data_IF_922567756853
#
_entry.id   IF_922567756853
#
_cell.length_a   1.000
_cell.length_b   1.000
_cell.length_c   1.000
_cell.angle_alpha   90.00
_cell.angle_beta   90.00
_cell.angle_gamma   90.00
#
_symmetry.space_group_name_H-M   'P 1'
#
loop_
_entity.id
_entity.type
_entity.pdbx_description
1 polymer ?
#
# COMPACT_ATOMS: atom_id res chain seq x y z
N UNK A 1 0.38 -29.67 -34.22
CA UNK A 1 1.57 -28.56 -34.01
C UNK A 1 0.37 -26.98 -33.82
N UNK A 2 -0.60 -26.40 -34.49
CA UNK A 2 -1.28 -25.64 -34.23
C UNK A 2 -1.76 -25.32 -32.50
N UNK A 3 -2.27 -26.55 -31.72
CA UNK A 3 -2.74 -25.94 -30.36
C UNK A 3 -1.87 -25.83 -29.28
N UNK A 4 -0.21 -26.43 -29.83
CA UNK A 4 0.33 -25.76 -28.54
C UNK A 4 0.57 -24.13 -28.57
N UNK A 5 0.70 -23.56 -30.17
CA UNK A 5 1.23 -22.32 -29.93
C UNK A 5 0.14 -21.60 -28.98
N UNK A 6 -1.55 -21.85 -29.72
CA UNK A 6 -2.33 -21.09 -28.10
C UNK A 6 -2.03 -21.37 -26.85
N UNK A 7 -1.60 -22.45 -26.35
CA UNK A 7 -1.44 -21.90 -24.98
C UNK A 7 -0.53 -21.24 -24.27
N UNK A 8 0.80 -21.33 -25.52
CA UNK A 8 1.55 -20.60 -24.93
C UNK A 8 1.43 -19.02 -25.19
N UNK A 9 0.45 -18.30 -26.02
CA UNK A 9 0.37 -16.99 -26.07
C UNK A 9 -0.93 -16.79 -25.11
N UNK A 10 -1.66 -18.14 -24.20
CA UNK A 10 -2.37 -17.39 -23.39
C UNK A 10 -1.61 -16.88 -22.15
N UNK A 11 -0.81 -17.63 -21.45
CA UNK A 11 0.00 -18.20 -20.33
C UNK A 11 0.64 -16.47 -20.78
N UNK A 12 1.37 -16.05 -21.86
CA UNK A 12 2.09 -14.94 -21.59
C UNK A 12 1.13 -13.59 -21.53
N UNK A 13 -0.27 -13.61 -21.70
CA UNK A 13 -1.15 -12.70 -21.91
C UNK A 13 -1.77 -12.43 -20.23
N UNK A 14 -1.46 -13.76 -19.44
CA UNK A 14 -2.17 -13.74 -18.44
C UNK A 14 -0.73 -13.00 -17.21
N UNK A 15 0.34 -12.86 -17.53
CA UNK A 15 1.52 -12.66 -16.83
C UNK A 15 1.64 -10.84 -17.19
N UNK A 16 1.29 -10.35 -18.53
CA UNK A 16 1.24 -8.77 -18.79
C UNK A 16 0.08 -8.15 -17.76
N UNK A 17 -0.89 -9.00 -17.66
CA UNK A 17 -2.61 -8.19 -17.16
C UNK A 17 -1.90 -8.01 -15.19
N UNK A 18 -1.36 -8.62 -14.93
CA UNK A 18 -0.50 -8.25 -13.61
C UNK A 18 0.40 -7.69 -13.46
N UNK A 19 0.96 -7.41 -14.12
CA UNK A 19 2.46 -6.30 -14.12
C UNK A 19 1.65 -4.72 -14.45
N UNK A 20 0.72 -4.82 -15.17
CA UNK A 20 -0.26 -3.55 -15.52
C UNK A 20 -0.96 -2.87 -14.22
N UNK A 21 -1.07 -4.21 -13.42
CA UNK A 21 -1.93 -3.84 -12.16
C UNK A 21 -0.93 -3.26 -11.03
N UNK A 22 0.25 -3.84 -10.83
CA UNK A 22 0.84 -3.26 -10.02
C UNK A 22 1.30 -1.75 -10.50
N UNK A 23 1.90 -1.75 -11.61
CA UNK A 23 2.27 -0.06 -12.23
C UNK A 23 1.31 0.74 -11.95
N UNK A 24 -0.19 0.47 -11.90
CA UNK A 24 -1.03 1.17 -11.11
C UNK A 24 -0.97 1.53 -9.85
N UNK A 25 -0.39 0.43 -8.79
CA UNK A 25 -0.32 0.56 -7.61
C UNK A 25 0.88 1.48 -7.00
N UNK A 26 1.86 1.63 -7.72
CA UNK A 26 3.11 2.70 -7.45
C UNK A 26 2.44 3.62 -7.60
N UNK A 27 3.12 4.91 -7.02
CA UNK A 27 2.21 6.01 -7.07
C UNK A 27 1.94 6.90 -5.77
N UNK A 28 1.25 8.17 -6.02
CA UNK A 28 1.04 8.60 -4.97
C UNK A 28 -0.38 8.86 -4.74
N UNK A 29 -0.87 8.35 -3.41
CA UNK A 29 -2.29 7.90 -2.51
C UNK A 29 -2.33 9.07 -1.20
N UNK A 30 -3.61 9.81 -1.44
CA UNK A 30 -4.62 10.48 -0.61
C UNK A 30 -5.09 9.45 0.38
N UNK A 31 -4.84 9.72 1.61
CA UNK A 31 -5.35 9.08 2.73
C UNK A 31 -6.45 9.49 3.66
N UNK A 32 -7.71 8.67 3.91
CA UNK A 32 -8.77 9.58 3.93
C UNK A 32 -8.93 9.47 5.67
N UNK A 33 -9.49 10.20 6.46
CA UNK A 33 -10.07 10.14 7.66
C UNK A 33 -11.12 9.42 8.15
N UNK A 34 -11.51 8.34 8.69
CA UNK A 34 -12.65 7.36 8.36
C UNK A 34 -13.80 8.28 8.92
N UNK A 35 -13.39 9.34 9.97
CA UNK A 35 -14.64 9.67 10.82
C UNK A 35 -15.16 10.91 10.05
N UNK A 36 -14.82 12.02 9.55
CA UNK A 36 -14.98 13.21 8.90
C UNK A 36 -14.75 13.27 7.45
N UNK A 37 -13.94 12.22 6.53
CA UNK A 37 -13.82 12.13 5.41
C UNK A 37 -12.92 13.27 4.87
N UNK A 38 -12.00 14.04 6.13
CA UNK A 38 -10.68 14.93 5.61
C UNK A 38 -9.55 13.84 5.07
N UNK A 39 -8.78 15.05 4.06
CA UNK A 39 -7.42 14.17 3.50
C UNK A 39 -6.35 14.66 4.80
N UNK A 40 -6.17 13.02 5.07
CA UNK A 40 -5.38 13.47 6.40
C UNK A 40 -3.47 13.12 5.86
N UNK A 41 -3.11 12.60 4.58
CA UNK A 41 -1.38 12.19 4.18
C UNK A 41 -1.56 12.57 2.57
N UNK A 42 -0.67 12.47 2.27
CA UNK A 42 -0.36 11.56 1.11
C UNK A 42 1.00 10.47 0.67
N UNK A 43 0.53 9.61 0.98
CA UNK A 43 1.38 8.27 0.94
C UNK A 43 2.15 8.16 -0.40
N UNK A 44 3.30 7.78 -0.88
CA UNK A 44 3.93 7.34 -2.07
C UNK A 44 4.33 6.54 -1.55
N UNK A 45 4.02 4.94 -2.45
CA UNK A 45 4.13 3.74 -2.66
C UNK A 45 5.41 3.66 -4.01
N UNK A 46 6.17 2.51 -3.71
CA UNK A 46 7.24 3.09 -4.39
C UNK A 46 7.98 1.38 -4.73
N UNK A 47 8.82 0.65 -5.66
CA UNK A 47 9.84 -0.30 -5.21
C UNK A 47 10.74 0.05 -5.17
N UNK A 48 11.84 -0.47 -4.43
CA UNK A 48 13.14 -0.44 -3.86
C UNK A 48 14.04 -1.34 -4.51
N UNK A 49 14.92 -1.04 -4.41
CA UNK A 49 15.94 -1.62 -5.09
C UNK A 49 16.23 -3.21 -5.08
N UNK A 50 16.02 -3.82 -3.47
CA UNK A 50 15.63 -4.71 -3.14
C UNK A 50 14.57 -5.66 -3.96
N UNK A 51 13.65 -4.98 -4.87
CA UNK A 51 12.65 -5.45 -5.41
C UNK A 51 11.37 -5.69 -4.39
N UNK A 52 10.99 -5.13 -3.23
CA UNK A 52 9.98 -4.96 -2.58
C UNK A 52 9.53 -3.51 -2.50
N UNK A 53 7.95 -3.87 -2.05
CA UNK A 53 7.26 -1.99 -2.04
C UNK A 53 7.92 -1.88 -0.33
N UNK A 54 7.46 -0.40 -0.70
CA UNK A 54 7.35 0.90 0.54
C UNK A 54 6.69 2.01 0.60
N UNK A 55 6.15 2.18 1.16
CA UNK A 55 5.17 3.63 1.12
C UNK A 55 5.63 4.38 2.08
N UNK A 56 6.11 5.50 1.94
CA UNK A 56 6.28 6.75 2.77
C UNK A 56 5.43 7.50 2.72
N UNK A 57 5.37 8.45 4.09
CA UNK A 57 4.58 10.19 3.78
C UNK A 57 5.05 10.99 3.44
N UNK A 58 4.42 11.03 2.86
CA UNK A 58 5.27 12.43 1.77
C UNK A 58 4.37 14.00 2.07
N UNK A 59 3.32 13.61 2.82
CA UNK A 59 2.33 15.44 2.81
C UNK A 59 1.76 14.69 4.41
N UNK A 60 1.42 15.56 5.39
CA UNK A 60 0.78 15.79 6.35
C UNK A 60 -0.73 17.02 5.99
N UNK A 61 -1.11 16.71 6.06
CA UNK A 61 -2.58 17.74 5.82
C UNK A 61 -2.70 18.89 7.08
N UNK A 62 -2.52 17.82 8.11
CA UNK A 62 -2.64 18.95 9.56
C UNK A 62 -1.07 18.19 9.68
N UNK A 63 -0.61 18.98 10.93
CA UNK A 63 0.56 19.19 12.02
C UNK A 63 1.64 18.44 11.16
N UNK A 64 2.31 19.08 10.34
CA UNK A 64 3.40 18.40 9.56
C UNK A 64 4.60 18.14 10.38
N UNK A 65 4.32 19.59 11.76
CA UNK A 65 5.88 18.50 12.68
C UNK A 65 5.37 17.58 13.57
N UNK A 66 4.40 16.85 13.45
CA UNK A 66 4.01 16.02 14.32
C UNK A 66 4.96 14.67 14.77
N UNK A 67 5.51 14.19 15.77
CA UNK A 67 6.05 12.93 16.05
C UNK A 67 5.89 12.12 16.70
N UNK A 68 5.85 10.68 16.06
CA UNK A 68 5.57 9.70 16.33
C UNK A 68 5.68 9.06 17.80
N UNK A 69 4.64 9.80 18.81
CA UNK A 69 4.85 9.48 20.36
C UNK A 69 4.48 7.85 21.04
N UNK A 70 3.63 7.37 20.10
CA UNK A 70 3.20 6.20 20.10
C UNK A 70 3.54 5.19 19.82
N UNK A 71 4.71 5.50 18.66
CA UNK A 71 5.88 4.46 17.67
C UNK A 71 6.52 3.79 18.86
N UNK A 72 7.39 2.86 18.42
CA UNK A 72 8.27 2.07 20.05
C UNK A 72 9.52 2.01 18.50
N UNK A 73 10.44 1.71 18.95
CA UNK A 73 11.81 1.46 18.42
C UNK A 73 12.31 3.01 18.03
N UNK A 74 12.94 2.47 16.80
CA UNK A 74 13.73 3.61 15.70
C UNK A 74 12.32 4.56 15.65
N UNK A 75 11.26 4.14 15.69
CA UNK A 75 10.52 5.27 15.34
C UNK A 75 10.33 6.35 16.15
N UNK A 76 9.86 5.36 17.50
CA UNK A 76 9.68 6.79 18.92
C UNK A 76 10.37 8.01 18.75
N UNK A 77 9.34 8.88 18.89
CA UNK A 77 9.63 9.92 18.74
C UNK A 77 9.86 10.77 17.80
N UNK A 78 9.93 9.94 16.36
CA UNK A 78 10.64 10.57 14.75
C UNK A 78 9.37 11.22 14.34
N UNK A 79 10.11 12.05 13.83
CA UNK A 79 8.43 12.91 12.48
C UNK A 79 7.92 11.77 11.83
N UNK A 80 6.92 12.48 11.63
CA UNK A 80 5.82 11.47 10.82
C UNK A 80 5.88 11.72 9.92
N UNK A 81 6.06 12.77 8.98
CA UNK A 81 6.53 13.20 7.55
C UNK A 81 7.77 12.79 7.82
N UNK A 82 8.07 12.13 6.54
CA UNK A 82 9.06 11.28 5.67
C UNK A 82 9.15 9.85 6.05
N UNK A 83 8.05 9.68 7.01
CA UNK A 83 8.40 7.97 7.61
C UNK A 83 7.61 6.86 6.58
N UNK A 84 8.33 5.60 6.56
CA UNK A 84 8.12 4.42 5.94
C UNK A 84 7.00 3.89 6.71
N UNK A 85 5.69 3.60 6.34
CA UNK A 85 4.79 3.48 7.37
C UNK A 85 4.17 2.41 6.65
N UNK A 86 4.61 1.75 5.19
CA UNK A 86 4.12 0.56 4.26
C UNK A 86 5.43 -0.48 3.92
N UNK A 87 6.00 -1.41 4.68
CA UNK A 87 7.42 -2.54 4.13
C UNK A 87 7.59 -2.98 3.97
N UNK A 88 8.20 -3.68 3.17
CA UNK A 88 8.63 -5.23 2.55
C UNK A 88 7.76 -5.63 2.34
N UNK A 89 6.02 -5.17 1.05
CA UNK A 89 5.82 -5.51 0.50
C UNK A 89 5.90 -6.65 -0.63
N UNK A 90 5.59 -7.33 -0.68
CA UNK A 90 5.79 -8.04 -2.17
C UNK A 90 4.78 -8.30 -3.00
N UNK A 91 5.24 -8.50 -4.50
CA UNK A 91 3.95 -8.75 -5.77
C UNK A 91 3.36 -9.80 -5.66
N UNK A 92 1.98 -10.01 -5.49
CA UNK A 92 1.21 -11.32 -6.27
C UNK A 92 0.22 -11.51 -6.31
N UNK A 93 -0.08 -11.77 -7.62
CA UNK A 93 -1.12 -11.75 -8.83
C UNK A 93 -1.69 -10.75 -9.09
N UNK A 94 -0.93 -9.35 -9.10
CA UNK A 94 -1.01 -8.15 -9.34
C UNK A 94 -1.75 -7.48 -7.81
N UNK A 95 -1.27 -7.82 -6.92
CA UNK A 95 -1.57 -7.05 -5.66
C UNK A 95 -0.11 -7.30 -4.78
N UNK A 96 -0.03 -6.48 -3.71
CA UNK A 96 0.73 -6.73 -2.37
C UNK A 96 0.57 -6.84 -1.04
N UNK A 97 1.26 -7.97 -0.82
CA UNK A 97 0.69 -8.51 0.30
C UNK A 97 2.55 -8.91 1.25
N UNK A 98 1.97 -9.80 1.92
CA UNK A 98 3.35 -10.07 3.01
C UNK A 98 3.95 -9.12 3.85
N UNK A 99 3.92 -8.04 3.71
CA UNK A 99 4.66 -6.51 4.70
C UNK A 99 3.46 -6.39 5.62
N UNK A 100 3.69 -5.01 6.42
CA UNK A 100 3.38 -4.45 7.32
C UNK A 100 2.93 -3.08 7.21
N UNK A 101 2.01 -2.46 7.68
CA UNK A 101 1.70 -0.67 7.29
C UNK A 101 1.52 -0.61 8.98
N UNK A 102 2.68 0.33 9.75
CA UNK A 102 2.47 0.83 10.76
C UNK A 102 1.35 2.06 10.88
N UNK A 103 0.07 2.32 11.91
CA UNK A 103 -0.26 3.06 12.06
C UNK A 103 0.23 4.68 13.20
N UNK A 104 0.28 5.62 12.95
CA UNK A 104 1.76 6.13 13.60
C UNK A 104 0.40 6.96 14.87
N UNK A 105 -0.94 7.42 14.92
CA UNK A 105 -1.95 7.24 15.27
C UNK A 105 -1.80 6.69 16.56
N UNK A 106 -1.46 4.89 16.46
CA UNK A 106 -1.55 4.49 18.31
C UNK A 106 -0.35 3.57 18.01
N UNK A 107 0.59 3.96 16.82
CA UNK A 107 1.85 2.58 17.20
C UNK A 107 2.00 1.38 16.79
N UNK A 108 0.83 0.96 16.36
CA UNK A 108 0.68 -0.44 16.31
C UNK A 108 0.89 -0.56 14.72
N UNK A 109 1.67 -1.72 14.59
CA UNK A 109 2.43 -2.38 13.21
C UNK A 109 1.35 -3.78 13.33
N UNK A 110 0.52 -3.41 11.69
CA UNK A 110 -0.08 -4.32 11.20
C UNK A 110 0.53 -5.34 9.85
N UNK A 111 0.04 -6.52 9.75
CA UNK A 111 -0.16 -7.13 8.26
C UNK A 111 -0.70 -6.36 7.34
N UNK A 112 -0.27 -5.97 6.11
CA UNK A 112 -0.73 -5.16 5.06
C UNK A 112 -0.96 -6.24 3.94
N UNK A 113 -2.05 -5.79 3.07
CA UNK A 113 -2.79 -6.06 1.83
C UNK A 113 -3.18 -5.13 1.26
N UNK A 114 -2.60 -4.55 -0.28
CA UNK A 114 -3.09 -4.34 -1.21
C UNK A 114 -3.14 -4.07 -2.14
N UNK A 115 -4.62 -3.90 -2.73
CA UNK A 115 -5.36 -3.95 -4.24
C UNK A 115 -6.10 -2.71 -4.67
N UNK A 116 -6.39 -2.72 -6.24
CA UNK A 116 -7.09 -1.62 -6.87
C UNK A 116 -8.52 -2.26 -5.96
N UNK A 117 -8.92 -0.90 -5.95
CA UNK A 117 -10.36 -1.47 -5.78
C UNK A 117 -11.43 -1.06 -7.46
N UNK A 118 -10.54 -0.31 -7.99
CA UNK A 118 -11.58 0.08 -9.55
C UNK A 118 -10.38 -0.09 -10.75
N UNK A 119 -10.78 -0.33 -12.14
CA UNK A 119 -9.32 -1.21 -12.79
C UNK A 119 -8.94 0.17 -13.48
N UNK A 120 -9.64 1.68 -13.31
CA UNK A 120 -9.06 2.76 -13.77
C UNK A 120 -8.06 3.58 -13.10
N UNK A 121 -7.51 2.38 -11.89
CA UNK A 121 -6.23 2.95 -11.04
C UNK A 121 -6.83 4.44 -9.99
N UNK A 122 -7.91 4.48 -9.85
CA UNK A 122 -8.41 6.63 -9.17
C UNK A 122 -8.27 5.33 -7.45
N UNK A 123 -8.59 4.74 -7.23
CA UNK A 123 -9.01 4.12 -5.57
C UNK A 123 -8.31 3.00 -5.52
N UNK A 124 -7.69 2.75 -4.21
CA UNK A 124 -6.65 1.78 -3.84
C UNK A 124 -7.08 1.15 -2.31
N UNK A 125 -7.76 0.43 -2.16
CA UNK A 125 -7.56 -0.68 -1.12
C UNK A 125 -6.41 -0.76 -0.43
N UNK A 126 -6.32 -0.55 1.26
CA UNK A 126 -4.95 -1.06 2.09
C UNK A 126 -5.90 -1.21 3.23
N UNK A 127 -5.87 -2.62 3.48
CA UNK A 127 -5.94 -3.73 4.42
C UNK A 127 -4.79 -3.96 5.35
N UNK A 128 -5.45 -3.26 6.80
CA UNK A 128 -4.57 -3.96 8.16
C UNK A 128 -5.09 -5.13 8.57
N UNK A 129 -4.47 -5.85 9.05
CA UNK A 129 -4.90 -6.62 9.54
C UNK A 129 -3.83 -7.54 11.04
N UNK A 130 -4.51 -7.77 12.14
CA UNK A 130 -3.77 -8.56 13.55
C UNK A 130 -3.52 -10.04 13.05
N UNK A 131 -3.87 -10.50 12.11
CA UNK A 131 -3.89 -12.01 11.77
C UNK A 131 -3.58 -12.33 10.42
N UNK A 132 -2.60 -13.76 10.26
CA UNK A 132 -2.04 -13.97 9.11
C UNK A 132 -3.52 -14.41 7.96
N UNK A 133 -4.30 -14.49 8.47
CA UNK A 133 -5.94 -15.06 7.15
C UNK A 133 -6.36 -13.56 6.73
N UNK A 134 -6.24 -12.76 7.56
CA UNK A 134 -6.65 -11.39 7.24
C UNK A 134 -8.08 -11.22 7.74
N UNK A 135 -8.61 -11.91 8.97
CA UNK A 135 -10.06 -11.67 9.28
C UNK A 135 -10.23 -10.78 9.85
N UNK A 136 -8.91 -10.44 10.96
CA UNK A 136 -9.29 -9.54 12.34
C UNK A 136 -8.44 -8.16 11.49
N UNK A 137 -9.12 -7.30 10.72
CA UNK A 137 -8.29 -5.72 10.47
C UNK A 137 -9.45 -4.95 9.86
N UNK A 138 -9.19 -4.03 9.44
CA UNK A 138 -9.72 -3.08 9.16
C UNK A 138 -9.26 -2.53 7.41
N UNK A 139 -10.01 -2.24 6.26
CA UNK A 139 -9.68 -1.86 4.79
C UNK A 139 -9.66 -0.06 4.61
N UNK A 140 -9.39 0.54 4.58
CA UNK A 140 -9.13 2.06 3.83
C UNK A 140 -9.05 1.55 2.28
N UNK A 141 -10.04 2.92 1.79
CA UNK A 141 -9.59 3.44 0.63
C UNK A 141 -9.48 4.57 0.45
N UNK A 142 -8.02 4.80 -0.35
CA UNK A 142 -7.17 5.63 -0.40
C UNK A 142 -7.25 6.09 -2.02
N UNK A 143 -7.54 7.23 -2.29
CA UNK A 143 -7.46 8.23 -3.43
C UNK A 143 -6.23 8.27 -4.35
N UNK A 144 -6.06 8.01 -5.72
CA UNK A 144 -4.88 8.79 -6.59
C UNK A 144 -4.73 9.93 -6.14
N UNK A 145 -3.81 10.68 -6.21
CA UNK A 145 -3.26 11.94 -6.25
C UNK A 145 -3.03 12.16 -8.03
N UNK A 146 -3.36 13.22 -8.32
CA UNK A 146 -3.31 13.83 -10.10
C UNK A 146 -2.17 14.73 -9.81
#
# INVERSE_FOLDING_TARGET
MKKTLFTFALLIAFSIVGMAQIDKIVGRWKTIDDKDGSAKSIVFIFKATNGQYYGKIEKLFKEPEKLCTECEGANKNKLILGMLIINNMVEKDGKLTGGTILDPKNGKVYRCNISLESENGEKLSVRGSLDKGGWIGRSQTWIRVK
#
